data_IF_686058655847
#
_entry.id   IF_686058655847
#
_cell.length_a   1.000
_cell.length_b   1.000
_cell.length_c   1.000
_cell.angle_alpha   90.00
_cell.angle_beta   90.00
_cell.angle_gamma   90.00
#
_symmetry.space_group_name_H-M   'P 1'
#
loop_
_entity.id
_entity.type
_entity.pdbx_description
1 polymer ?
#
# COMPACT_ATOMS: atom_id res chain seq x y z
N UNK A 1 13.41 -16.31 -19.77
CA UNK A 1 13.52 -15.62 -18.63
C UNK A 1 11.69 -15.19 -18.94
N UNK A 2 10.96 -14.62 -18.08
CA UNK A 2 9.71 -13.90 -18.42
C UNK A 2 10.03 -12.52 -18.07
N UNK A 3 9.19 -11.53 -18.93
CA UNK A 3 9.44 -10.18 -18.94
C UNK A 3 8.99 -9.53 -17.75
N UNK A 4 9.12 -8.69 -17.30
CA UNK A 4 8.30 -8.01 -15.86
C UNK A 4 8.00 -6.54 -16.40
N UNK A 5 6.94 -6.24 -16.33
CA UNK A 5 6.44 -5.05 -16.42
C UNK A 5 5.80 -4.39 -15.46
N UNK A 6 5.92 -3.04 -15.28
CA UNK A 6 4.81 -2.00 -14.35
C UNK A 6 3.90 -1.50 -15.41
N UNK A 7 2.96 -1.95 -14.65
CA UNK A 7 1.55 -1.47 -15.21
C UNK A 7 0.93 -0.23 -14.57
N UNK A 8 1.20 -0.33 -13.45
CA UNK A 8 0.20 0.96 -12.53
C UNK A 8 1.13 1.46 -11.53
N UNK A 9 1.27 2.99 -10.99
CA UNK A 9 1.94 3.46 -10.05
C UNK A 9 0.94 4.69 -9.53
N UNK A 10 1.07 4.80 -7.96
CA UNK A 10 0.38 5.60 -6.92
C UNK A 10 1.07 5.54 -5.67
N UNK A 11 0.92 7.30 -5.18
CA UNK A 11 1.10 7.18 -3.99
C UNK A 11 0.24 8.49 -3.41
N UNK A 12 0.17 8.02 -2.04
CA UNK A 12 -0.48 9.39 -0.97
C UNK A 12 1.05 10.75 -1.32
N UNK A 13 0.12 12.17 -0.87
CA UNK A 13 0.83 12.63 -0.14
C UNK A 13 1.80 12.61 0.96
N UNK A 14 3.11 13.24 0.86
CA UNK A 14 4.26 12.87 2.01
C UNK A 14 3.42 14.06 3.02
N UNK A 15 3.37 13.17 3.73
CA UNK A 15 2.85 14.13 5.26
C UNK A 15 4.22 15.10 6.04
N UNK A 16 3.91 15.98 6.79
CA UNK A 16 5.09 16.43 7.81
C UNK A 16 5.07 15.54 9.16
N UNK A 17 6.05 15.46 9.78
CA UNK A 17 6.07 15.22 11.18
C UNK A 17 5.16 15.54 12.16
N UNK A 18 3.77 14.58 13.10
CA UNK A 18 3.05 15.53 13.41
C UNK A 18 1.72 16.17 12.68
N UNK A 19 1.92 16.04 10.86
CA UNK A 19 0.95 17.16 10.18
C UNK A 19 -0.40 15.99 9.78
N UNK A 20 -0.95 16.52 8.71
CA UNK A 20 -2.17 15.75 8.52
C UNK A 20 -2.11 14.03 7.82
N UNK A 21 -0.92 13.40 7.91
CA UNK A 21 -1.55 12.09 7.91
C UNK A 21 -1.02 11.40 9.10
N UNK A 22 -0.69 12.50 9.98
CA UNK A 22 0.11 11.27 11.36
C UNK A 22 -0.46 10.59 12.20
N UNK A 23 -1.99 10.94 12.00
CA UNK A 23 -3.11 10.02 12.42
C UNK A 23 -3.64 8.79 12.34
N UNK A 24 -3.15 8.95 11.19
CA UNK A 24 -3.89 7.65 10.07
C UNK A 24 -2.64 6.80 10.05
N UNK A 25 -2.82 5.16 10.62
CA UNK A 25 -2.26 4.15 10.27
C UNK A 25 -1.58 3.57 9.40
N UNK A 26 -0.33 3.87 9.04
CA UNK A 26 0.51 3.19 8.09
C UNK A 26 -0.06 2.07 7.26
N UNK A 27 -0.83 0.88 7.84
CA UNK A 27 -1.81 0.21 6.84
C UNK A 27 -2.99 0.80 6.19
N UNK A 28 -3.40 1.91 6.66
CA UNK A 28 -4.41 2.87 5.74
C UNK A 28 -4.38 3.31 4.86
N UNK A 29 -3.04 3.50 4.70
CA UNK A 29 -1.93 4.77 3.65
C UNK A 29 -1.38 3.74 3.12
N UNK A 30 -1.45 2.60 3.01
CA UNK A 30 -1.04 1.31 2.04
C UNK A 30 -2.47 0.74 1.54
N UNK A 31 -3.31 0.80 1.93
CA UNK A 31 -4.75 0.20 1.70
C UNK A 31 -5.26 1.42 0.38
N UNK A 32 -4.66 2.24 0.87
CA UNK A 32 -5.46 3.61 -0.09
C UNK A 32 -4.38 3.47 -1.75
N UNK A 33 -3.01 3.21 -1.26
CA UNK A 33 -2.38 3.56 -2.61
C UNK A 33 -2.62 1.95 -3.18
N UNK A 34 -2.45 0.67 -2.57
CA UNK A 34 -3.31 -0.67 -3.37
C UNK A 34 -4.81 -0.57 -3.61
N UNK A 35 -5.53 0.21 -3.13
CA UNK A 35 -7.25 0.56 -4.27
C UNK A 35 -6.82 1.29 -5.05
N UNK A 36 -5.90 2.60 -5.66
CA UNK A 36 -5.82 3.69 -6.37
C UNK A 36 -4.93 2.77 -7.44
N UNK A 37 -3.42 1.67 -7.33
CA UNK A 37 -3.05 1.66 -8.36
C UNK A 37 -3.62 0.15 -8.50
N UNK A 38 -5.02 -0.34 -8.36
CA UNK A 38 -5.76 -1.44 -8.54
C UNK A 38 -6.82 -0.91 -9.91
N UNK A 39 -7.29 -0.13 -9.41
CA UNK A 39 -8.44 1.15 -10.17
C UNK A 39 -7.48 1.64 -11.41
N UNK A 40 -6.52 1.86 -11.17
CA UNK A 40 -5.58 2.65 -12.31
C UNK A 40 -5.26 1.29 -13.41
N UNK A 41 -4.94 0.50 -12.82
CA UNK A 41 -4.25 -0.83 -13.68
C UNK A 41 -5.69 -1.69 -14.51
N UNK A 42 -6.95 -1.13 -13.77
CA UNK A 42 -7.95 -2.05 -14.78
C UNK A 42 -8.44 -3.36 -13.86
N UNK A 43 -7.34 -3.44 -12.51
CA UNK A 43 -7.07 -5.35 -12.24
C UNK A 43 -8.27 -5.48 -11.03
N UNK A 44 -8.82 -6.80 -11.24
CA UNK A 44 -9.50 -7.03 -10.18
C UNK A 44 -9.04 -7.11 -8.81
N UNK A 45 -9.07 -7.16 -7.66
CA UNK A 45 -8.27 -7.68 -6.16
C UNK A 45 -7.71 -9.13 -6.41
N UNK A 46 -9.10 -9.86 -6.80
CA UNK A 46 -8.76 -10.93 -6.76
C UNK A 46 -7.83 -11.83 -8.18
N UNK A 47 -7.16 -11.03 -8.40
CA UNK A 47 -6.35 -11.10 -9.70
C UNK A 47 -4.77 -10.76 -9.40
N UNK A 48 -4.81 -10.54 -7.94
CA UNK A 48 -3.31 -10.12 -7.84
C UNK A 48 -3.33 -11.34 -6.11
N UNK A 49 -1.57 -12.52 -6.61
CA UNK A 49 -1.04 -13.09 -6.43
C UNK A 49 -0.92 -12.99 -5.05
N UNK A 50 -0.18 -11.82 -4.42
CA UNK A 50 0.75 -11.42 -3.27
C UNK A 50 0.61 -9.67 -3.55
N UNK A 51 1.14 -9.37 -2.13
CA UNK A 51 1.33 -8.11 -2.21
C UNK A 51 2.42 -8.18 -0.89
N UNK A 52 3.78 -7.34 -1.38
CA UNK A 52 4.34 -7.13 -0.59
C UNK A 52 4.57 -5.60 -0.22
N UNK A 53 5.06 -5.46 0.53
CA UNK A 53 4.74 -3.49 1.71
C UNK A 53 6.04 -3.66 2.70
N UNK A 54 7.07 -2.65 2.46
CA UNK A 54 8.01 -2.11 3.27
C UNK A 54 7.53 -1.40 4.24
N UNK A 55 7.70 -1.36 5.78
CA UNK A 55 7.21 -0.97 7.02
C UNK A 55 8.39 -1.03 7.50
N UNK A 56 9.19 0.07 8.20
CA UNK A 56 11.12 -0.15 8.89
C UNK A 56 9.94 -0.44 10.38
N UNK A 57 8.96 0.92 11.09
CA UNK A 57 8.71 0.82 12.17
C UNK A 57 7.10 0.16 12.34
N UNK A 58 7.75 -1.47 12.94
CA UNK A 58 6.02 -2.15 12.80
C UNK A 58 5.97 -2.25 14.85
N UNK A 59 6.79 -1.43 15.52
CA UNK A 59 5.89 -1.86 16.67
C UNK A 59 4.75 -0.91 17.05
N UNK A 60 3.82 -2.04 17.64
CA UNK A 60 2.17 -1.19 18.12
C UNK A 60 1.71 -1.34 16.86
N UNK A 61 1.64 -1.95 15.62
CA UNK A 61 1.19 -1.69 14.35
C UNK A 61 0.31 -3.63 13.82
N UNK A 62 0.57 -4.10 15.07
CA UNK A 62 -0.38 -5.16 15.07
C UNK A 62 0.20 -6.74 14.13
N UNK A 63 -0.52 -7.34 14.15
CA UNK A 63 -0.06 -8.67 13.03
C UNK A 63 0.01 -7.97 11.89
N UNK A 64 1.23 -8.31 11.23
CA UNK A 64 1.33 -8.48 9.33
C UNK A 64 0.40 -7.08 9.02
N UNK A 65 1.47 -5.76 9.33
CA UNK A 65 1.14 -4.51 8.38
C UNK A 65 0.22 -4.86 6.80
N UNK A 66 1.37 -5.59 5.86
CA UNK A 66 0.86 -5.59 4.59
C UNK A 66 -0.33 -6.40 4.47
N UNK A 67 -0.77 -7.47 5.59
CA UNK A 67 -1.69 -8.14 5.39
C UNK A 67 -3.15 -6.98 5.77
N UNK A 68 -2.78 -6.06 6.70
CA UNK A 68 -3.30 -5.17 7.10
C UNK A 68 -4.18 -4.15 6.07
N UNK A 69 -3.41 -3.90 5.14
CA UNK A 69 -3.28 -3.16 3.98
C UNK A 69 -4.42 -3.38 2.64
N UNK A 70 -5.18 -4.65 2.46
CA UNK A 70 -6.03 -5.17 1.78
C UNK A 70 -6.99 -5.56 1.94
#
# INVERSE_FOLDING_TARGET
>A
MTDVVIVSAARTAVGKFGGSLAKIAAPDLGATVIRAVLERAGVKPEQVSEVIMGQVLTAGSGQNPARQSL
#
